data_IF_682499295665
#
_entry.id   IF_682499295665
#
_cell.length_a   1.000
_cell.length_b   1.000
_cell.length_c   1.000
_cell.angle_alpha   90.00
_cell.angle_beta   90.00
_cell.angle_gamma   90.00
#
_symmetry.space_group_name_H-M   'P 1'
#
loop_
_entity.id
_entity.type
_entity.pdbx_description
1 polymer ?
#
# COMPACT_ATOMS: atom_id res chain seq x y z
N UNK A 1 -4.80 -45.36 25.20
CA UNK A 1 -5.88 -46.91 25.03
C UNK A 1 -7.38 -45.58 24.46
N UNK A 2 -6.90 -45.83 23.42
CA UNK A 2 -6.07 -45.77 21.80
C UNK A 2 -7.27 -44.55 20.93
N UNK A 3 -6.32 -44.39 19.68
CA UNK A 3 -5.62 -44.22 18.82
C UNK A 3 -5.72 -45.17 17.63
N UNK A 4 -6.90 -44.96 16.92
CA UNK A 4 -6.86 -45.34 15.84
C UNK A 4 -8.54 -44.51 14.72
N UNK A 5 -8.25 -44.49 13.38
CA UNK A 5 -9.23 -43.88 12.57
C UNK A 5 -9.53 -42.56 12.62
N UNK A 6 -8.66 -41.56 12.02
CA UNK A 6 -8.72 -40.45 10.41
C UNK A 6 -7.77 -40.85 9.37
N UNK A 7 -8.48 -41.77 8.81
CA UNK A 7 -7.31 -41.88 7.96
C UNK A 7 -7.76 -42.40 6.71
N UNK A 8 -8.52 -42.18 6.48
CA UNK A 8 -9.01 -42.75 4.76
C UNK A 8 -10.25 -41.51 3.77
N UNK A 9 -9.94 -40.79 3.17
CA UNK A 9 -10.30 -39.62 2.40
C UNK A 9 -9.74 -39.01 1.67
N UNK A 10 -8.60 -38.86 1.27
CA UNK A 10 -7.25 -38.53 -0.15
C UNK A 10 -6.52 -39.59 -0.45
N UNK A 11 -6.89 -39.61 -2.01
CA UNK A 11 -6.17 -40.58 -2.78
C UNK A 11 -7.25 -41.13 -3.98
N UNK A 12 -8.37 -40.41 -4.28
CA UNK A 12 -9.11 -41.32 -5.47
C UNK A 12 -8.77 -40.65 -6.54
N UNK A 13 -7.94 -39.90 -7.30
CA UNK A 13 -7.55 -39.70 -8.97
C UNK A 13 -6.34 -40.17 -9.24
N UNK A 14 -5.15 -41.07 -9.42
CA UNK A 14 -4.43 -40.84 -9.77
C UNK A 14 -5.14 -41.57 -11.40
N UNK A 15 -4.72 -40.79 -12.38
CA UNK A 15 -5.27 -41.20 -13.84
C UNK A 15 -3.36 -41.61 -13.92
N UNK A 16 -3.13 -42.65 -14.20
CA UNK A 16 -1.85 -42.97 -14.55
C UNK A 16 -1.31 -41.81 -15.98
N UNK A 17 -0.45 -41.33 -15.84
CA UNK A 17 -0.15 -40.64 -17.19
C UNK A 17 0.00 -42.21 -18.33
N UNK A 18 0.36 -42.84 -17.51
CA UNK A 18 0.70 -43.90 -18.48
C UNK A 18 -0.79 -44.48 -19.49
N UNK A 19 -1.75 -44.53 -19.26
CA UNK A 19 -3.06 -44.70 -19.69
C UNK A 19 -3.29 -44.31 -20.69
N UNK A 20 -3.38 -43.09 -21.04
CA UNK A 20 -2.74 -42.01 -22.12
C UNK A 20 -1.78 -41.63 -23.34
N UNK A 21 -1.46 -42.52 -23.16
CA UNK A 21 0.25 -42.98 -23.83
C UNK A 21 0.13 -44.49 -24.32
N UNK A 22 -0.24 -44.79 -24.93
CA UNK A 22 -0.27 -46.09 -25.78
C UNK A 22 0.96 -46.48 -27.06
N UNK A 23 1.68 -47.38 -26.47
CA UNK A 23 2.75 -47.66 -27.76
C UNK A 23 2.32 -48.19 -28.65
N UNK A 24 1.96 -46.50 -29.82
CA UNK A 24 1.94 -46.64 -31.32
C UNK A 24 3.09 -45.12 -31.63
N UNK A 25 4.17 -45.69 -32.26
CA UNK A 25 5.03 -44.54 -32.64
C UNK A 25 4.33 -43.83 -33.77
N UNK A 26 3.56 -42.99 -33.55
CA UNK A 26 3.90 -41.78 -34.04
C UNK A 26 4.33 -40.23 -33.69
N UNK A 27 5.05 -39.28 -33.81
CA UNK A 27 5.85 -38.23 -33.27
C UNK A 27 4.17 -37.66 -32.42
N UNK A 28 4.16 -37.86 -30.86
CA UNK A 28 2.87 -37.20 -30.01
C UNK A 28 3.17 -35.58 -29.94
N UNK A 29 2.57 -35.12 -30.97
CA UNK A 29 2.12 -33.78 -30.73
C UNK A 29 1.68 -33.32 -28.97
N UNK A 30 2.59 -33.25 -28.27
CA UNK A 30 2.44 -32.63 -26.90
C UNK A 30 1.32 -31.21 -27.03
N UNK A 31 -0.12 -32.07 -26.82
CA UNK A 31 -1.10 -30.88 -26.64
C UNK A 31 -1.49 -30.44 -25.18
N UNK A 32 -1.23 -29.32 -25.43
CA UNK A 32 -1.16 -28.82 -23.90
C UNK A 32 -2.44 -28.46 -23.27
N UNK A 33 -3.42 -29.19 -24.21
CA UNK A 33 -4.77 -29.03 -23.88
C UNK A 33 -5.30 -30.35 -23.38
N UNK A 34 -5.02 -30.73 -22.52
CA UNK A 34 -4.89 -32.19 -21.69
C UNK A 34 -6.08 -31.76 -20.29
N UNK A 35 -7.07 -32.43 -20.28
CA UNK A 35 -8.15 -31.85 -19.44
C UNK A 35 -7.68 -32.56 -17.97
N UNK A 36 -6.37 -31.83 -17.11
CA UNK A 36 -6.08 -32.27 -15.90
C UNK A 36 -7.34 -32.42 -14.40
N UNK A 37 -8.40 -32.05 -14.91
CA UNK A 37 -9.65 -32.31 -14.01
C UNK A 37 -10.86 -33.03 -14.64
N UNK A 38 -11.09 -33.90 -13.78
CA UNK A 38 -12.57 -34.39 -14.31
C UNK A 38 -13.61 -33.91 -14.35
N UNK A 39 -14.67 -34.30 -14.94
CA UNK A 39 -16.50 -33.76 -15.23
C UNK A 39 -16.77 -33.16 -13.34
N UNK A 40 -16.31 -34.44 -12.04
CA UNK A 40 -16.51 -34.74 -11.18
C UNK A 40 -15.98 -33.47 -10.73
N UNK A 41 -14.43 -33.70 -10.27
CA UNK A 41 -13.53 -32.00 -10.31
C UNK A 41 -14.09 -31.18 -10.12
N UNK A 42 -14.05 -30.72 -11.73
CA UNK A 42 -14.37 -29.01 -12.08
C UNK A 42 -15.95 -29.05 -11.68
N UNK A 43 -16.67 -30.00 -11.38
CA UNK A 43 -18.44 -29.42 -10.31
C UNK A 43 -18.07 -29.19 -9.18
N UNK A 44 -16.68 -29.97 -8.45
CA UNK A 44 -16.47 -29.60 -7.18
C UNK A 44 -15.56 -28.37 -7.25
N UNK A 45 -15.01 -27.99 -8.23
CA UNK A 45 -14.46 -26.29 -8.54
C UNK A 45 -15.84 -25.52 -7.44
N UNK A 46 -15.74 -24.81 -6.98
CA UNK A 46 -16.86 -23.72 -6.59
C UNK A 46 -16.98 -22.79 -7.48
N UNK A 47 -18.36 -22.90 -8.38
CA UNK A 47 -18.96 -22.12 -9.23
C UNK A 47 -19.18 -21.21 -8.88
N UNK A 48 -19.29 -20.51 -7.38
CA UNK A 48 -19.56 -19.72 -6.83
C UNK A 48 -18.08 -18.81 -6.90
N UNK A 49 -16.90 -19.38 -7.11
CA UNK A 49 -15.78 -18.65 -6.96
C UNK A 49 -15.35 -17.54 -7.94
N UNK A 50 -15.80 -18.16 -9.02
CA UNK A 50 -15.53 -17.57 -10.27
C UNK A 50 -16.71 -16.46 -10.64
N UNK A 51 -18.34 -16.48 -10.45
CA UNK A 51 -18.97 -15.95 -10.88
C UNK A 51 -19.75 -15.05 -9.84
N UNK A 52 -19.40 -14.83 -8.56
CA UNK A 52 -19.39 -14.24 -8.38
C UNK A 52 -18.75 -12.63 -8.74
N UNK A 53 -19.55 -12.02 -9.61
CA UNK A 53 -19.80 -10.67 -9.63
C UNK A 53 -19.97 -9.87 -8.35
N UNK A 54 -18.63 -9.39 -7.87
CA UNK A 54 -18.56 -9.15 -6.50
C UNK A 54 -19.55 -8.27 -6.33
N UNK A 55 -20.80 -7.84 -5.24
CA UNK A 55 -21.85 -6.97 -4.95
C UNK A 55 -20.78 -5.67 -4.83
N UNK A 56 -21.15 -4.68 -5.39
CA UNK A 56 -20.66 -3.17 -5.34
C UNK A 56 -20.12 -3.22 -4.20
N UNK A 57 -18.60 -2.77 -4.15
CA UNK A 57 -17.86 -3.10 -2.62
C UNK A 57 -18.03 -1.43 -2.14
N UNK A 58 -18.49 -0.30 -2.52
CA UNK A 58 -18.69 0.45 -2.47
C UNK A 58 -20.21 0.93 -2.88
N UNK A 59 -20.96 1.73 -1.16
CA UNK A 59 -21.72 2.44 -1.76
C UNK A 59 -21.75 3.99 -2.07
N UNK A 60 -20.84 4.27 -1.75
CA UNK A 60 -20.23 5.70 -2.03
C UNK A 60 -18.75 5.37 -2.28
N UNK A 61 -18.04 5.38 -3.11
CA UNK A 61 -16.92 5.13 -3.81
C UNK A 61 -15.69 6.57 -3.45
N UNK A 62 -15.03 6.34 -2.85
CA UNK A 62 -14.21 7.57 -2.60
C UNK A 62 -13.03 7.44 -2.53
N UNK A 63 -11.92 8.69 -3.32
CA UNK A 63 -10.54 8.66 -3.05
C UNK A 63 -10.06 8.73 -1.64
N UNK A 64 -9.19 8.63 -1.56
CA UNK A 64 -8.09 8.30 -0.08
C UNK A 64 -8.08 9.53 0.61
N UNK A 65 -8.08 10.68 0.05
CA UNK A 65 -8.06 12.19 0.67
C UNK A 65 -9.30 12.32 0.92
N UNK A 66 -10.59 11.81 0.15
CA UNK A 66 -11.97 12.33 0.33
C UNK A 66 -11.99 11.27 1.60
N UNK A 67 -11.82 10.37 1.84
CA UNK A 67 -12.00 9.49 2.98
C UNK A 67 -11.09 10.17 4.43
N UNK A 68 -10.19 10.41 4.51
CA UNK A 68 -9.29 10.84 5.33
C UNK A 68 -10.17 12.37 5.49
N UNK A 69 -10.42 13.24 5.19
CA UNK A 69 -10.95 14.16 5.41
C UNK A 69 -12.43 14.02 6.18
N UNK A 70 -12.98 13.24 6.15
CA UNK A 70 -13.90 12.63 6.20
C UNK A 70 -14.06 12.26 7.74
N UNK A 71 -13.06 11.45 7.74
CA UNK A 71 -12.45 10.84 9.52
C UNK A 71 -12.07 11.78 9.95
N UNK A 72 -11.44 13.04 9.52
CA UNK A 72 -10.48 14.05 10.54
C UNK A 72 -11.73 14.85 11.07
N UNK A 73 -13.06 15.14 10.02
CA UNK A 73 -14.09 16.00 10.29
C UNK A 73 -14.92 15.12 11.62
N UNK A 74 -14.62 13.71 11.80
CA UNK A 74 -15.50 13.42 12.49
C UNK A 74 -14.73 12.83 14.04
N UNK A 75 -13.61 13.19 14.12
CA UNK A 75 -12.47 13.27 15.05
C UNK A 75 -11.59 13.80 14.49
N UNK A 76 -11.11 15.27 14.54
CA UNK A 76 -10.58 16.04 14.72
C UNK A 76 -9.25 16.26 15.73
N UNK A 77 -9.57 15.88 17.14
CA UNK A 77 -8.92 15.90 18.37
C UNK A 77 -8.12 15.09 18.49
N UNK A 78 -8.71 13.75 18.22
CA UNK A 78 -8.30 12.08 18.14
C UNK A 78 -6.65 11.88 17.67
N UNK A 79 -5.73 10.96 18.15
CA UNK A 79 -4.61 10.82 17.81
C UNK A 79 -4.81 9.91 16.86
N UNK A 80 -4.05 10.88 15.54
CA UNK A 80 -4.47 9.60 13.76
C UNK A 80 -2.80 9.12 14.10
N UNK A 81 -1.55 9.56 14.46
CA UNK A 81 -0.56 9.17 14.39
C UNK A 81 0.54 8.82 15.44
N UNK A 82 1.16 8.23 16.43
CA UNK A 82 2.54 8.70 16.85
C UNK A 82 3.52 7.88 16.23
N UNK A 83 4.42 8.39 16.70
CA UNK A 83 6.02 8.34 16.12
C UNK A 83 7.10 8.56 16.77
N UNK A 84 7.76 8.10 17.42
CA UNK A 84 9.32 7.96 18.35
C UNK A 84 8.40 9.45 19.44
N UNK A 85 8.60 10.54 19.47
CA UNK A 85 8.50 11.35 20.61
C UNK A 85 7.37 12.48 20.09
N UNK A 86 7.12 12.24 18.79
CA UNK A 86 5.71 12.61 18.19
C UNK A 86 4.83 12.26 17.57
N UNK A 87 3.26 13.31 18.50
CA UNK A 87 2.36 12.67 17.81
C UNK A 87 1.69 13.95 17.10
N UNK A 88 0.81 13.66 16.51
CA UNK A 88 -0.42 14.21 15.41
C UNK A 88 -1.61 13.59 15.78
N UNK A 89 -2.44 14.51 15.82
CA UNK A 89 -3.99 14.35 16.00
C UNK A 89 -4.39 14.68 14.59
N UNK A 90 -5.44 13.95 14.39
CA UNK A 90 -6.16 13.94 12.93
C UNK A 90 -6.45 15.38 12.25
N UNK A 91 -6.79 16.56 13.28
CA UNK A 91 -6.89 18.05 12.52
C UNK A 91 -5.39 18.47 11.96
N UNK A 92 -4.01 17.95 13.15
CA UNK A 92 -2.37 17.88 12.99
C UNK A 92 -1.66 17.71 11.48
N UNK A 93 -2.45 16.46 11.42
CA UNK A 93 -1.77 15.62 10.25
C UNK A 93 -2.85 15.93 9.33
N UNK A 94 -4.03 16.38 9.19
CA UNK A 94 -4.72 16.72 7.84
C UNK A 94 -4.00 18.68 7.13
N UNK A 95 -3.42 19.32 8.29
CA UNK A 95 -3.28 20.82 8.42
C UNK A 95 -1.47 20.23 7.54
N UNK A 96 -0.70 19.65 8.70
CA UNK A 96 0.16 19.33 7.92
C UNK A 96 0.79 18.66 6.59
N UNK A 97 -0.30 17.95 6.32
CA UNK A 97 -0.48 17.00 5.12
C UNK A 97 -1.17 18.15 3.66
N UNK A 98 -2.04 19.21 4.10
CA UNK A 98 -2.37 20.18 3.28
C UNK A 98 -1.49 21.38 3.00
N UNK A 99 -0.92 21.44 4.22
CA UNK A 99 0.21 22.55 3.15
C UNK A 99 1.57 21.71 2.77
N UNK A 100 2.01 21.02 2.61
CA UNK A 100 3.17 19.68 2.22
C UNK A 100 2.27 19.67 0.69
N UNK A 101 1.09 19.43 1.00
CA UNK A 101 0.02 19.39 -0.60
C UNK A 101 -0.21 20.55 -1.42
N UNK A 102 0.26 21.73 -0.76
CA UNK A 102 0.06 23.06 -1.67
C UNK A 102 1.73 23.52 -2.09
N UNK A 103 2.25 23.16 -1.70
CA UNK A 103 4.07 23.32 -1.88
C UNK A 103 4.30 22.41 -2.80
N UNK A 104 4.24 21.20 -2.72
CA UNK A 104 3.85 20.12 -3.97
C UNK A 104 2.90 20.34 -5.18
N UNK A 105 1.86 21.12 -5.38
CA UNK A 105 1.48 21.85 -6.62
C UNK A 105 2.39 23.04 -6.88
N UNK A 106 2.78 23.79 -6.07
CA UNK A 106 3.80 24.89 -6.80
C UNK A 106 4.60 24.16 -7.37
N UNK A 107 5.35 23.44 -7.23
CA UNK A 107 6.33 22.21 -7.79
C UNK A 107 5.74 21.37 -9.04
N UNK A 108 4.69 21.73 -9.12
CA UNK A 108 3.93 21.15 -10.50
C UNK A 108 3.47 19.31 -10.56
N UNK A 109 3.13 18.94 -8.85
CA UNK A 109 2.15 18.04 -8.95
C UNK A 109 0.81 18.27 -9.11
N UNK A 110 0.36 16.99 -9.54
CA UNK A 110 -0.99 17.35 -9.95
C UNK A 110 -1.15 15.75 -10.16
N UNK A 111 -2.39 15.64 -10.79
CA UNK A 111 -3.22 14.68 -11.17
C UNK A 111 -1.80 13.64 -12.13
N UNK A 112 -1.90 12.44 -12.07
CA UNK A 112 -1.10 12.30 -12.71
C UNK A 112 0.63 11.39 -12.78
N UNK A 113 0.99 12.67 -11.78
CA UNK A 113 2.52 12.68 -11.20
C UNK A 113 2.63 11.87 -10.52
N UNK A 114 4.17 11.24 -10.75
CA UNK A 114 4.30 10.74 -9.64
C UNK A 114 5.57 11.12 -9.05
N UNK A 115 5.17 11.15 -7.73
CA UNK A 115 6.55 11.63 -6.44
C UNK A 115 7.11 10.63 -6.01
N UNK A 116 8.37 10.19 -6.01
CA UNK A 116 9.37 9.42 -5.46
C UNK A 116 9.16 10.06 -3.77
N UNK A 117 9.17 9.13 -3.13
CA UNK A 117 9.10 9.16 -1.49
C UNK A 117 10.26 8.32 -0.65
N UNK A 118 11.34 9.09 -0.56
CA UNK A 118 12.27 8.01 0.45
C UNK A 118 12.63 8.57 1.81
N UNK A 119 11.90 8.25 2.80
CA UNK A 119 11.87 9.00 4.11
C UNK A 119 12.11 7.33 5.01
N UNK A 120 12.33 8.18 6.15
CA UNK A 120 11.98 7.19 7.53
C UNK A 120 10.71 7.01 7.92
N UNK A 121 10.72 6.36 8.88
CA UNK A 121 9.04 5.92 9.71
C UNK A 121 9.13 7.00 10.39
N UNK A 122 8.43 7.70 10.29
CA UNK A 122 8.07 9.43 11.07
C UNK A 122 6.59 9.56 11.00
N UNK A 123 6.37 10.37 11.68
CA UNK A 123 4.54 10.97 11.66
C UNK A 123 4.82 12.06 10.47
N UNK A 124 6.01 12.30 9.69
CA UNK A 124 6.70 13.05 8.80
C UNK A 124 6.19 12.09 7.37
N UNK A 125 6.78 11.00 7.41
CA UNK A 125 6.38 10.20 6.23
C UNK A 125 5.03 9.75 6.15
N UNK A 126 3.97 10.03 7.00
CA UNK A 126 2.38 10.17 7.06
C UNK A 126 1.58 11.59 6.63
N UNK A 127 2.57 12.11 6.75
CA UNK A 127 2.34 13.81 6.10
C UNK A 127 2.50 13.96 4.42
N UNK A 128 3.79 13.25 4.20
CA UNK A 128 3.93 12.89 2.58
C UNK A 128 3.46 11.90 1.94
N UNK A 129 2.63 10.59 2.64
CA UNK A 129 1.92 10.32 1.64
C UNK A 129 0.47 11.10 1.52
N UNK A 130 0.38 11.57 2.64
CA UNK A 130 -1.10 12.22 2.49
C UNK A 130 -1.29 13.61 1.47
N UNK A 131 0.00 14.15 1.47
CA UNK A 131 0.60 15.38 0.94
C UNK A 131 0.50 15.28 -0.23
N UNK A 132 1.18 13.89 -0.38
CA UNK A 132 1.24 13.73 -2.34
C UNK A 132 -0.37 13.60 -2.58
N UNK A 133 -0.80 12.75 -2.03
CA UNK A 133 -2.44 12.43 -2.86
C UNK A 133 -3.09 13.29 -2.66
N UNK A 134 -3.15 14.36 -1.74
CA UNK A 134 -4.22 15.66 -1.78
C UNK A 134 -3.77 17.05 -2.41
N UNK A 135 -2.21 16.68 -3.05
CA UNK A 135 -1.75 17.06 -4.47
C UNK A 135 -2.40 16.81 -5.48
N UNK A 136 -2.75 15.68 -5.39
CA UNK A 136 -3.45 14.60 -6.94
C UNK A 136 -2.27 14.07 -7.48
N UNK A 137 -1.06 13.68 -6.94
CA UNK A 137 -0.01 13.07 -7.32
C UNK A 137 -0.09 11.89 -6.61
N UNK A 138 0.65 10.37 -7.44
CA UNK A 138 0.78 9.18 -6.70
C UNK A 138 1.93 9.35 -6.46
N UNK A 139 2.16 8.74 -5.31
CA UNK A 139 3.58 8.36 -4.77
C UNK A 139 4.14 6.88 -5.05
N UNK A 140 5.28 7.26 -5.19
CA UNK A 140 6.50 5.91 -5.28
C UNK A 140 7.27 5.45 -4.46
N UNK A 141 7.07 4.62 -3.53
CA UNK A 141 7.87 4.43 -2.36
C UNK A 141 9.28 4.28 -2.49
N UNK A 142 9.92 4.31 -2.41
CA UNK A 142 11.49 3.84 -2.02
C UNK A 142 12.11 3.66 -1.19
N UNK A 143 12.70 2.54 -1.10
CA UNK A 143 13.57 1.89 0.43
C UNK A 143 14.81 2.45 0.53
N UNK A 144 15.21 3.31 1.41
CA UNK A 144 16.31 3.88 1.32
C UNK A 144 17.60 2.57 1.56
N UNK A 145 17.28 1.61 1.85
CA UNK A 145 18.01 0.31 1.84
C UNK A 145 18.65 -0.13 0.83
N UNK A 146 17.71 1.11 -0.31
CA UNK A 146 18.22 0.21 -2.25
C UNK A 146 19.85 0.72 -1.81
N UNK A 147 20.20 0.37 -3.09
CA UNK A 147 21.32 0.64 -3.92
C UNK A 147 20.69 1.93 -4.79
N UNK A 148 21.83 3.33 -4.65
CA UNK A 148 21.08 4.47 -5.56
C UNK A 148 21.27 4.15 -7.04
N UNK A 149 21.76 3.18 -7.77
CA UNK A 149 21.34 2.97 -8.84
C UNK A 149 19.89 2.15 -8.80
N UNK A 150 19.67 1.03 -8.40
CA UNK A 150 18.34 0.92 -8.20
C UNK A 150 17.09 1.80 -8.22
N UNK A 151 17.39 2.55 -7.23
CA UNK A 151 16.95 3.70 -7.26
C UNK A 151 16.74 4.52 -8.33
N UNK A 152 17.68 5.22 -8.84
CA UNK A 152 17.43 5.84 -10.22
C UNK A 152 17.05 5.24 -11.22
N UNK A 153 17.20 3.98 -11.51
CA UNK A 153 16.07 3.10 -12.53
C UNK A 153 14.68 3.01 -12.09
N UNK A 154 14.43 2.87 -10.59
CA UNK A 154 12.38 2.86 -10.66
C UNK A 154 12.29 4.65 -10.81
N UNK A 155 12.99 5.56 -10.24
CA UNK A 155 12.85 7.19 -10.51
C UNK A 155 12.92 7.12 -12.25
N UNK A 156 13.33 6.64 -12.84
CA UNK A 156 13.73 6.54 -14.24
C UNK A 156 12.43 5.72 -14.78
N UNK A 157 11.91 4.45 -14.18
CA UNK A 157 10.61 3.79 -15.30
C UNK A 157 9.04 4.59 -14.53
N UNK A 158 9.26 4.92 -13.52
CA UNK A 158 8.19 5.95 -12.71
C UNK A 158 7.88 7.31 -13.64
N UNK A 159 8.76 8.04 -14.49
CA UNK A 159 9.11 8.82 -14.72
C UNK A 159 8.54 10.34 -13.46
N UNK A 160 9.29 9.84 -12.53
CA UNK A 160 9.09 10.91 -11.35
C UNK A 160 10.48 11.74 -11.57
N UNK A 161 9.82 12.94 -11.24
CA UNK A 161 10.50 14.28 -11.61
C UNK A 161 10.70 14.89 -10.35
N UNK A 162 9.33 15.18 -8.83
CA UNK A 162 9.59 15.03 -7.66
C UNK A 162 9.87 14.17 -6.79
N UNK A 163 10.59 14.36 -6.02
CA UNK A 163 11.42 13.63 -5.05
C UNK A 163 10.88 14.01 -3.46
N UNK A 164 10.99 13.84 -2.27
CA UNK A 164 10.12 14.22 -1.68
C UNK A 164 10.96 13.52 -0.18
N UNK A 165 11.77 14.32 0.57
CA UNK A 165 12.60 12.99 0.99
C UNK A 165 13.42 13.81 2.39
N UNK A 166 14.54 13.92 3.10
CA UNK A 166 15.01 14.59 4.15
C UNK A 166 16.34 15.01 3.99
N UNK A 167 16.99 15.86 4.31
CA UNK A 167 18.27 16.55 3.96
C UNK A 167 19.79 15.49 4.06
N UNK A 168 19.57 14.69 5.05
CA UNK A 168 20.81 13.96 5.36
C UNK A 168 20.40 12.72 4.33
N UNK A 169 19.77 12.79 3.47
CA UNK A 169 19.66 11.64 2.73
C UNK A 169 19.88 11.86 1.40
N UNK A 170 19.62 12.77 0.67
CA UNK A 170 19.81 13.79 -0.47
C UNK A 170 21.30 12.95 -1.33
N UNK A 171 22.51 13.29 -0.79
CA UNK A 171 23.66 12.54 -0.97
C UNK A 171 23.46 11.05 -1.44
N UNK A 172 22.78 10.47 -0.88
CA UNK A 172 22.63 8.97 -1.58
C UNK A 172 21.50 8.98 -2.54
N UNK A 173 20.81 9.61 -2.50
CA UNK A 173 19.56 9.80 -3.58
C UNK A 173 19.94 10.13 -5.12
N UNK A 174 18.93 9.62 -6.23
CA UNK A 174 19.37 10.01 -7.43
C UNK A 174 18.34 11.42 -7.23
N UNK A 175 18.90 12.24 -7.20
CA UNK A 175 18.27 13.51 -6.90
C UNK A 175 18.56 14.50 -7.99
N UNK A 176 19.84 14.10 -8.89
CA UNK A 176 20.31 15.05 -9.79
C UNK A 176 19.20 15.02 -11.17
N UNK A 177 18.56 16.81 -11.56
CA UNK A 177 17.78 17.50 -12.38
C UNK A 177 16.33 16.35 -11.73
N UNK A 178 16.24 16.16 -10.29
CA UNK A 178 14.89 16.35 -9.64
C UNK A 178 14.51 17.33 -8.87
N UNK A 179 13.13 17.82 -8.94
CA UNK A 179 13.09 18.99 -7.88
C UNK A 179 12.76 17.72 -6.46
N UNK A 180 13.79 18.49 -5.52
CA UNK A 180 13.36 17.52 -4.53
C UNK A 180 12.94 18.85 -3.25
N UNK A 181 11.98 17.56 -2.60
CA UNK A 181 11.16 18.74 -1.51
C UNK A 181 11.76 18.12 -0.29
N UNK A 182 11.81 18.56 0.75
CA UNK A 182 12.63 18.41 1.85
C UNK A 182 11.62 18.50 3.13
N UNK A 183 11.43 17.42 3.93
CA UNK A 183 10.28 17.31 5.12
C UNK A 183 10.98 17.72 6.18
N UNK A 184 12.12 17.98 6.28
CA UNK A 184 13.05 19.09 7.59
C UNK A 184 13.23 20.36 7.31
N UNK A 185 13.18 21.17 6.04
CA UNK A 185 12.98 22.47 5.71
C UNK A 185 11.69 22.97 5.86
N UNK A 186 11.62 24.04 6.99
CA UNK A 186 10.40 25.19 7.29
C UNK A 186 9.28 25.45 5.60
N UNK A 187 10.28 25.60 4.43
CA UNK A 187 9.54 25.69 3.47
C UNK A 187 8.27 25.19 2.98
N UNK A 188 8.51 23.76 2.82
CA UNK A 188 7.41 22.83 2.83
C UNK A 188 6.43 22.92 3.50
N UNK A 189 6.24 23.56 4.69
CA UNK A 189 4.94 23.56 5.38
C UNK A 189 4.83 25.29 5.69
N UNK A 190 5.21 26.09 5.29
CA UNK A 190 5.65 27.81 5.20
C UNK A 190 3.92 28.20 4.44
N UNK A 191 3.23 27.58 3.86
CA UNK A 191 1.75 28.38 3.14
C UNK A 191 0.86 28.07 3.86
N UNK A 192 0.15 29.33 4.30
CA UNK A 192 -0.66 29.31 5.29
C UNK A 192 -2.01 29.59 4.20
N UNK A 193 -3.01 29.47 4.88
CA UNK A 193 -4.28 29.17 4.45
C UNK A 193 -5.10 29.51 3.44
N UNK A 194 -4.73 28.24 2.01
CA UNK A 194 -5.82 28.60 1.05
C UNK A 194 -6.78 27.59 0.70
N UNK A 195 -6.89 27.17 2.07
CA UNK A 195 -7.69 25.83 2.44
C UNK A 195 -7.15 25.10 2.29
N UNK A 196 -8.29 23.86 1.94
CA UNK A 196 -7.83 22.42 1.52
C UNK A 196 -7.37 22.31 0.39
N UNK A 197 -6.65 21.50 -0.59
CA UNK A 197 -6.49 21.78 -1.83
C UNK A 197 -7.55 20.91 -2.45
N UNK A 198 -8.10 20.96 -3.53
CA UNK A 198 -9.09 20.41 -4.53
C UNK A 198 -8.47 20.33 -5.75
N UNK A 199 -7.74 19.17 -5.69
CA UNK A 199 -6.80 18.27 -7.25
C UNK A 199 -7.90 17.77 -8.18
N UNK A 200 -9.18 17.63 -7.77
CA UNK A 200 -9.97 17.10 -8.93
C UNK A 200 -9.47 15.29 -8.96
N UNK A 201 -8.97 15.14 -7.80
CA UNK A 201 -8.50 13.79 -8.00
C UNK A 201 -9.75 12.36 -8.67
N UNK A 202 -9.94 11.85 -9.15
CA UNK A 202 -10.41 10.30 -9.28
C UNK A 202 -10.48 8.99 -8.99
N UNK A 203 -11.09 8.21 -9.01
CA UNK A 203 -10.96 6.88 -8.13
C UNK A 203 -10.16 6.26 -9.69
N UNK A 204 -9.66 6.38 -10.97
CA UNK A 204 -9.19 6.05 -12.13
C UNK A 204 -7.43 6.40 -11.90
N UNK A 205 -7.45 7.34 -10.99
CA UNK A 205 -5.99 8.06 -10.70
C UNK A 205 -5.17 7.48 -10.09
N UNK A 206 -3.82 7.27 -10.20
CA UNK A 206 -3.02 6.52 -9.47
C UNK A 206 -3.09 6.95 -8.39
N UNK A 207 -2.66 6.42 -7.62
CA UNK A 207 -2.47 6.26 -6.07
C UNK A 207 -1.01 6.21 -5.47
N UNK A 208 -0.58 4.89 -6.19
CA UNK A 208 0.59 4.78 -5.67
C UNK A 208 1.17 3.84 -6.97
N UNK A 209 2.91 3.83 -7.29
CA UNK A 209 3.61 2.96 -8.01
C UNK A 209 3.99 2.15 -7.28
N UNK A 210 3.76 0.38 -7.24
CA UNK A 210 4.49 0.15 -6.06
C UNK A 210 5.81 -1.28 -7.28
N UNK A 211 6.76 -1.33 -6.41
CA UNK A 211 8.16 -2.21 -7.41
C UNK A 211 8.23 -3.29 -6.20
N UNK A 212 7.94 -4.49 -7.33
CA UNK A 212 8.81 -5.61 -6.92
C UNK A 212 10.17 -5.68 -6.96
N UNK A 213 10.49 -6.80 -6.15
CA UNK A 213 11.93 -7.05 -6.64
C UNK A 213 11.59 -8.13 -7.75
N UNK A 214 11.08 -7.68 -8.95
CA UNK A 214 11.51 -8.61 -10.23
C UNK A 214 12.41 -9.36 -10.74
N UNK A 215 12.22 -10.50 -11.20
CA UNK A 215 13.48 -11.60 -11.71
C UNK A 215 14.04 -11.19 -12.62
N UNK A 216 13.45 -9.97 -13.44
CA UNK A 216 14.28 -9.19 -14.25
C UNK A 216 15.43 -8.23 -13.88
N UNK A 217 16.68 -7.89 -14.21
CA UNK A 217 17.49 -6.74 -14.16
C UNK A 217 16.98 -5.57 -14.10
N UNK A 218 15.86 -5.28 -14.75
CA UNK A 218 15.27 -4.06 -14.45
C UNK A 218 13.83 -4.01 -13.79
N UNK A 219 13.57 -2.93 -12.97
CA UNK A 219 12.22 -3.33 -11.74
C UNK A 219 11.36 -2.98 -13.08
N UNK A 220 10.24 -3.20 -12.30
CA UNK A 220 8.80 -2.88 -12.88
C UNK A 220 7.97 -2.40 -12.10
N UNK A 221 7.05 -1.16 -12.77
CA UNK A 221 5.95 -0.60 -11.44
C UNK A 221 4.49 -1.10 -11.65
N UNK A 222 4.01 -1.20 -10.57
CA UNK A 222 2.72 -1.62 -10.78
C UNK A 222 1.95 -0.36 -10.28
N UNK A 223 1.30 0.57 -11.34
CA UNK A 223 0.58 1.15 -11.17
C UNK A 223 -0.72 0.89 -10.26
N UNK A 224 -0.78 1.32 -9.32
CA UNK A 224 -2.25 1.39 -8.23
C UNK A 224 -2.99 2.66 -8.09
N UNK A 225 -4.76 2.34 -8.68
CA UNK A 225 -5.67 3.75 -9.02
C UNK A 225 -6.14 3.34 -7.50
N UNK A 226 -7.09 4.40 -6.83
CA UNK A 226 -7.76 5.24 -5.71
C UNK A 226 -8.84 4.09 -5.63
N UNK A 227 -9.46 3.70 -6.88
CA UNK A 227 -9.99 2.93 -6.96
C UNK A 227 -9.78 0.93 -6.33
N UNK A 228 -8.75 0.28 -6.56
CA UNK A 228 -8.27 -0.90 -6.45
C UNK A 228 -8.17 -0.56 -4.62
N UNK A 229 -7.59 0.81 -4.59
CA UNK A 229 -7.00 0.82 -2.89
C UNK A 229 -8.59 1.07 -2.33
N UNK A 230 -9.40 1.77 -2.58
CA UNK A 230 -10.90 1.79 -1.99
C UNK A 230 -11.70 0.36 -2.16
N UNK A 231 -11.38 -0.35 -2.89
CA UNK A 231 -12.01 -1.34 -3.09
C UNK A 231 -11.44 -2.30 -2.20
N UNK A 232 -10.47 -2.21 -1.83
CA UNK A 232 -9.35 -3.19 -0.99
C UNK A 232 -9.69 -2.65 0.37
N UNK A 233 -10.12 -1.63 1.12
CA UNK A 233 -10.46 -1.33 2.18
C UNK A 233 -11.95 -1.50 2.50
N UNK A 234 -12.58 -1.67 1.21
CA UNK A 234 -14.05 -2.23 2.07
C UNK A 234 -13.96 -3.52 1.79
N UNK A 235 -13.39 -4.47 1.22
CA UNK A 235 -13.11 -5.55 1.44
C UNK A 235 -12.80 -5.98 2.58
N UNK A 236 -11.67 -5.08 3.30
CA UNK A 236 -11.26 -5.05 4.31
C UNK A 236 -11.81 -4.78 5.95
N UNK A 237 -13.06 -3.97 5.66
CA UNK A 237 -14.02 -3.32 6.33
C UNK A 237 -15.04 -4.69 6.68
N UNK A 238 -15.51 -5.27 5.59
CA UNK A 238 -16.49 -6.32 5.83
C UNK A 238 -15.60 -7.67 6.48
N UNK A 239 -14.31 -7.70 6.39
CA UNK A 239 -13.48 -8.72 7.12
C UNK A 239 -13.25 -8.63 8.31
N UNK A 240 -13.22 -7.27 8.61
CA UNK A 240 -12.14 -7.00 10.05
C UNK A 240 -13.93 -6.57 11.46
N UNK A 241 -14.45 -5.79 10.38
CA UNK A 241 -16.21 -5.69 11.17
C UNK A 241 -16.01 -4.05 12.13
N UNK A 242 -16.62 -4.33 12.69
CA UNK A 242 -17.14 -2.93 13.59
C UNK A 242 -16.18 -2.95 15.03
N UNK A 243 -14.53 -3.32 14.37
CA UNK A 243 -13.92 -3.76 15.72
C UNK A 243 -13.73 -2.22 16.26
N UNK A 244 -13.55 -1.97 17.51
CA UNK A 244 -13.59 -0.85 18.36
C UNK A 244 -12.52 0.38 17.88
N UNK A 245 -12.76 1.47 17.14
CA UNK A 245 -10.82 2.16 16.89
C UNK A 245 -10.23 2.00 18.17
N UNK A 246 -9.15 1.62 17.84
CA UNK A 246 -7.73 1.12 18.72
C UNK A 246 -6.44 1.71 17.79
N UNK A 247 -5.45 1.17 18.55
CA UNK A 247 -3.97 1.38 17.72
C UNK A 247 -3.71 0.55 16.73
N UNK A 248 -3.33 0.98 15.41
CA UNK A 248 -2.75 -0.40 14.88
C UNK A 248 -1.29 -0.03 14.64
N UNK A 249 -0.15 -0.82 14.34
CA UNK A 249 1.10 -1.00 14.64
C UNK A 249 1.50 -0.84 12.98
N UNK A 250 2.40 -0.40 12.58
CA UNK A 250 3.01 -0.19 10.97
C UNK A 250 4.10 -0.91 11.20
N UNK A 251 4.01 -1.54 10.89
CA UNK A 251 5.65 -2.75 10.92
C UNK A 251 6.28 -2.84 9.41
N UNK A 252 5.11 -2.80 8.40
CA UNK A 252 5.91 -3.11 7.19
C UNK A 252 6.45 -1.77 6.18
N UNK A 253 7.72 -2.12 5.52
CA UNK A 253 8.34 -0.66 5.09
C UNK A 253 7.96 -0.22 3.90
N UNK A 254 7.62 0.97 3.38
CA UNK A 254 6.75 1.67 3.13
C UNK A 254 6.66 1.03 1.05
N UNK A 255 7.48 0.65 1.28
CA UNK A 255 7.93 -0.37 -0.65
C UNK A 255 6.80 -1.53 -0.82
N UNK A 256 6.34 -1.84 0.42
CA UNK A 256 5.28 -3.18 0.41
C UNK A 256 3.97 -2.55 0.33
N UNK A 257 2.87 -3.10 -0.37
CA UNK A 257 1.79 -2.71 -0.39
C UNK A 257 0.82 -3.25 1.11
N UNK A 258 1.69 -3.76 1.85
CA UNK A 258 1.13 -4.11 3.26
C UNK A 258 0.86 -2.27 4.18
N UNK A 259 2.08 -1.99 3.81
CA UNK A 259 1.74 -0.75 4.31
C UNK A 259 1.08 0.05 4.31
N UNK A 260 0.31 0.27 2.64
CA UNK A 260 -0.73 1.13 3.01
C UNK A 260 -1.83 0.43 3.64
N UNK A 261 -2.03 -0.42 4.27
CA UNK A 261 -3.16 -1.30 5.00
C UNK A 261 -2.84 -0.69 6.03
N UNK A 262 -1.47 -0.82 6.62
CA UNK A 262 -1.26 -0.26 8.22
C UNK A 262 -1.39 0.97 8.09
N UNK A 263 -1.33 1.77 7.03
CA UNK A 263 -1.04 3.38 7.56
C UNK A 263 -2.55 3.95 6.82
N UNK A 264 -2.61 3.59 5.83
CA UNK A 264 -3.53 4.64 5.23
C UNK A 264 -5.56 4.11 5.25
N UNK A 265 -5.50 2.68 5.08
CA UNK A 265 -7.30 1.94 5.58
C UNK A 265 -7.16 2.53 6.97
N UNK A 266 -6.58 1.93 7.70
CA UNK A 266 -6.54 2.52 9.14
C UNK A 266 -7.00 4.16 9.70
N UNK A 267 -6.14 5.19 8.91
CA UNK A 267 -6.29 6.25 9.15
C UNK A 267 -7.43 6.83 8.88
N UNK A 268 -8.39 6.50 7.50
CA UNK A 268 -9.51 6.54 7.00
C UNK A 268 -10.87 6.02 8.00
N UNK A 269 -10.13 5.40 8.67
CA UNK A 269 -11.29 4.61 9.50
C UNK A 269 -11.21 5.08 11.08
N UNK A 270 -10.42 5.79 11.36
CA UNK A 270 -10.35 6.39 12.48
C UNK A 270 -9.11 6.12 13.43
N UNK A 271 -8.55 5.13 13.39
CA UNK A 271 -7.60 4.22 14.06
C UNK A 271 -6.39 5.23 14.16
N UNK A 272 -5.39 4.74 15.58
CA UNK A 272 -4.38 5.33 15.66
C UNK A 272 -3.48 4.63 15.01
N UNK A 273 -2.48 5.75 14.63
CA UNK A 273 -1.20 4.74 14.03
C UNK A 273 -0.17 4.82 14.29
N UNK A 274 0.38 3.34 15.23
CA UNK A 274 1.88 3.70 15.71
C UNK A 274 3.23 3.39 15.14
N UNK A 275 3.83 3.90 14.85
CA UNK A 275 4.78 3.54 14.11
C UNK A 275 5.93 2.29 15.54
N UNK A 276 6.54 1.57 14.48
CA UNK A 276 7.41 0.51 15.49
C UNK A 276 8.73 1.03 15.38
N UNK A 277 9.23 0.82 16.67
CA UNK A 277 10.73 1.66 17.06
C UNK A 277 11.24 0.69 16.07
N UNK A 278 12.18 1.19 15.75
CA UNK A 278 13.63 0.53 15.00
C UNK A 278 14.46 0.34 15.57
N UNK A 279 15.66 -0.92 16.10
CA UNK A 279 15.97 -1.69 14.58
C UNK A 279 15.12 -3.22 14.00
N UNK A 280 15.22 -3.27 13.33
CA UNK A 280 15.28 -4.42 12.05
C UNK A 280 14.56 -6.18 13.23
N UNK A 281 13.25 -6.30 12.85
CA UNK A 281 12.22 -6.98 13.79
C UNK A 281 12.20 -6.79 14.92
N UNK A 282 11.71 -5.80 15.47
CA UNK A 282 11.48 -5.29 17.11
C UNK A 282 10.23 -6.82 17.33
N UNK A 283 10.50 -7.37 18.29
CA UNK A 283 9.86 -8.42 18.52
C UNK A 283 8.67 -7.86 18.99
N UNK A 284 7.35 -8.47 18.90
CA UNK A 284 5.65 -8.38 19.29
C UNK A 284 5.65 -7.82 20.30
N UNK A 285 6.52 -8.39 21.32
CA UNK A 285 6.10 -8.06 23.12
C UNK A 285 6.98 -6.80 23.09
N UNK A 286 8.15 -6.00 22.02
CA UNK A 286 8.47 -4.78 21.99
C UNK A 286 7.23 -3.74 21.56
N UNK A 287 7.16 -4.04 20.48
CA UNK A 287 5.85 -3.59 19.88
C UNK A 287 4.64 -3.20 20.17
N UNK A 288 4.13 -4.21 21.08
CA UNK A 288 3.21 -4.42 22.20
C UNK A 288 3.21 -3.72 23.17
N UNK A 289 4.35 -2.97 23.47
CA UNK A 289 4.91 -2.51 24.76
C UNK A 289 4.88 -0.78 24.43
N UNK A 290 5.52 -0.93 23.55
CA UNK A 290 5.46 0.44 22.55
C UNK A 290 4.03 1.06 22.23
N UNK A 291 2.99 0.30 21.30
CA UNK A 291 1.56 0.73 21.09
C UNK A 291 0.90 1.13 22.63
N UNK A 292 1.20 0.10 23.80
CA UNK A 292 0.60 0.61 24.72
C UNK A 292 1.18 1.58 25.68
N UNK A 293 2.37 1.99 25.46
CA UNK A 293 3.25 3.18 25.90
C UNK A 293 3.08 4.51 25.51
N UNK A 294 1.96 4.52 24.12
CA UNK A 294 1.39 5.39 23.61
C UNK A 294 0.33 6.22 24.48
N UNK A 295 0.08 7.54 24.80
CA UNK A 295 -0.71 8.23 25.82
C UNK A 295 -2.24 8.43 25.11
#
# INVERSE_FOLDING_TARGET
MDAAENGEGLFHSTIPLADLLHPRAEPLAVSMDVPLLDAAERFMLPRESNDLKPPPLLDDPRCIPAQFRAQVARTPDAVAVAAEEETLTYAQLDAASDALAWHLREHGVARDVRVGLCVERSTRMVVAMLGILKAGGAFVPLDPDCPREQLAAMMEDSRARVLVTESHRVQHLPADGVCTILLDSQDAFELEVLGPPRAGTTLDDPASVLYSPGSSSKPQGVVVPHRSVADFFSAMDARVGAAPVGTWLSVSRICFDSSVLELLWTLVRGFRVAGAPYPRQPKLSACARAAAALP
#
